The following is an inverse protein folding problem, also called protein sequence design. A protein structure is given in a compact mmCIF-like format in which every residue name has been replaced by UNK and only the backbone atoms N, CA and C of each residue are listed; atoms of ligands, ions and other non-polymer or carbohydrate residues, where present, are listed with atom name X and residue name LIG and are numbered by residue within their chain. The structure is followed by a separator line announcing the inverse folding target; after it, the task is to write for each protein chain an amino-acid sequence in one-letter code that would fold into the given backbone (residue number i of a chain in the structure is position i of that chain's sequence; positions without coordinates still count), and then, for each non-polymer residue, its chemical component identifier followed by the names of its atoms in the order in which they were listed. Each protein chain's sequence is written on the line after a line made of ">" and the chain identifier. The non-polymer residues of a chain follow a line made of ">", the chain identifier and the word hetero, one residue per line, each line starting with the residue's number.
data_IF_199839150164
#
_entry.id   IF_199839150164
#
_cell.length_a   1.000
_cell.length_b   1.000
_cell.length_c   1.000
_cell.angle_alpha   90.00
_cell.angle_beta   90.00
_cell.angle_gamma   90.00
#
_symmetry.space_group_name_H-M   'P 1'
#
loop_
_entity.id
_entity.type
_entity.pdbx_description
1 polymer ?
#
# COMPACT_ATOMS: atom_id res chain seq x y z
N UNK A 1 4.88 -2.49 -21.50
CA UNK A 1 4.84 -2.11 -20.11
C UNK A 1 3.38 -2.21 -19.45
N UNK A 2 3.40 -2.80 -17.99
CA UNK A 2 1.82 -2.73 -17.33
C UNK A 2 1.08 -1.84 -17.06
N UNK A 3 0.46 -1.36 -17.00
CA UNK A 3 -0.25 0.36 -16.64
C UNK A 3 -0.87 -0.73 -15.36
N UNK A 4 -0.68 0.64 -14.59
CA UNK A 4 -1.08 0.95 -13.19
C UNK A 4 -1.87 2.68 -12.98
N UNK A 5 -2.88 2.15 -11.78
CA UNK A 5 -3.08 3.57 -11.58
C UNK A 5 -3.28 3.79 -10.38
N UNK A 6 -2.53 4.95 -10.23
CA UNK A 6 -2.99 5.84 -8.72
C UNK A 6 -3.95 6.40 -8.56
N UNK A 7 -4.88 6.01 -7.09
CA UNK A 7 -5.87 6.81 -7.77
C UNK A 7 -5.83 7.44 -6.10
N UNK A 8 -6.78 8.80 -6.25
CA UNK A 8 -6.35 9.41 -5.30
C UNK A 8 -7.42 9.92 -4.89
N UNK A 9 -8.34 10.69 -3.66
CA UNK A 9 -9.36 10.93 -3.24
C UNK A 9 -9.60 12.14 -2.41
N UNK A 10 -10.49 12.96 -2.60
CA UNK A 10 -10.38 14.36 -1.78
C UNK A 10 -9.95 14.69 -0.68
N UNK A 11 -10.05 13.42 0.50
CA UNK A 11 -9.21 13.49 1.57
C UNK A 11 -7.54 13.19 0.99
N UNK A 12 -6.91 13.35 -0.02
CA UNK A 12 -5.64 12.99 -0.31
C UNK A 12 -4.75 11.79 0.21
N UNK A 13 -6.24 10.84 0.27
CA UNK A 13 -5.54 9.48 0.45
C UNK A 13 -5.09 8.89 -0.94
N UNK A 14 -4.15 8.06 -1.20
CA UNK A 14 -3.63 7.17 -2.27
C UNK A 14 -3.99 5.49 -2.07
N UNK A 15 -4.08 5.08 -3.23
CA UNK A 15 -3.95 3.68 -2.93
C UNK A 15 -3.97 3.70 -4.41
N UNK A 16 -2.91 1.81 -4.63
CA UNK A 16 -2.92 1.28 -5.64
C UNK A 16 -3.52 -0.57 -4.99
N UNK A 17 -3.32 -1.05 -6.42
CA UNK A 17 -3.74 -2.30 -6.48
C UNK A 17 -3.20 -3.31 -7.21
N UNK A 18 -1.82 -4.40 -6.39
CA UNK A 18 -0.84 -5.00 -7.13
C UNK A 18 -0.44 -6.13 -6.74
N UNK A 19 -0.02 -7.06 -7.76
CA UNK A 19 0.29 -8.77 -7.18
C UNK A 19 1.12 -8.30 -5.79
N UNK A 20 0.74 -9.41 -4.95
CA UNK A 20 1.38 -9.66 -3.58
C UNK A 20 2.89 -9.21 -3.97
N UNK A 21 3.80 -9.66 -4.77
CA UNK A 21 5.49 -10.18 -4.69
C UNK A 21 5.62 -8.44 -5.44
N UNK A 22 4.70 -7.69 -5.97
CA UNK A 22 5.11 -6.47 -6.62
C UNK A 22 5.05 -5.71 -5.60
N UNK A 23 3.88 -5.57 -4.51
CA UNK A 23 3.32 -5.14 -3.98
C UNK A 23 4.34 -4.85 -2.77
N UNK A 24 4.97 -6.04 -2.43
CA UNK A 24 5.89 -6.37 -1.09
C UNK A 24 7.50 -5.35 -1.70
N UNK A 25 7.83 -5.82 -3.19
CA UNK A 25 8.82 -4.25 -3.65
C UNK A 25 8.73 -3.60 -3.72
N UNK A 26 7.48 -2.76 -3.80
CA UNK A 26 6.97 -1.40 -3.73
C UNK A 26 7.28 -1.24 -2.17
N UNK A 27 7.11 -1.67 -1.12
CA UNK A 27 7.39 -1.49 0.10
C UNK A 27 8.38 -1.23 0.56
N UNK A 28 9.48 -2.40 0.13
CA UNK A 28 10.81 -2.29 -0.22
C UNK A 28 11.66 -0.80 -0.65
N UNK A 29 11.27 -0.73 -1.74
CA UNK A 29 11.67 0.44 -2.00
C UNK A 29 11.00 1.76 -1.61
N UNK A 30 10.08 1.88 -1.39
CA UNK A 30 9.92 2.96 -0.35
C UNK A 30 10.32 3.02 0.88
N UNK A 31 11.01 1.96 1.86
CA UNK A 31 11.82 1.96 2.91
C UNK A 31 13.28 2.12 2.68
N UNK A 32 13.60 2.15 1.32
CA UNK A 32 15.10 2.31 1.00
C UNK A 32 14.66 4.04 0.86
N UNK A 33 13.71 4.55 -0.09
CA UNK A 33 13.95 5.95 0.31
C UNK A 33 13.75 6.66 1.29
N UNK A 34 12.84 6.12 2.22
CA UNK A 34 12.56 6.70 3.37
C UNK A 34 13.99 6.93 4.26
N UNK A 35 14.95 5.66 4.20
CA UNK A 35 16.14 5.53 4.91
C UNK A 35 15.47 5.15 6.66
N UNK A 36 14.61 4.43 6.73
CA UNK A 36 14.06 4.09 8.09
C UNK A 36 13.14 3.06 7.30
N UNK A 37 12.53 2.47 8.81
CA UNK A 37 11.53 1.15 8.40
C UNK A 37 10.24 1.58 9.70
N UNK A 38 9.36 2.37 9.32
CA UNK A 38 8.34 2.76 10.26
C UNK A 38 7.08 1.20 10.71
N UNK A 39 6.95 1.51 11.40
CA UNK A 39 5.90 -0.06 12.30
C UNK A 39 4.96 -0.52 11.36
N UNK A 40 4.30 0.76 10.59
CA UNK A 40 2.98 0.59 9.67
C UNK A 40 3.96 -0.53 8.30
N UNK A 41 4.89 0.03 7.51
CA UNK A 41 5.71 -0.63 6.73
C UNK A 41 6.10 -1.97 7.04
N UNK A 42 6.52 -2.28 8.25
CA UNK A 42 6.68 -3.60 8.89
C UNK A 42 5.79 -4.36 8.93
N UNK A 43 4.84 -3.95 9.41
CA UNK A 43 3.45 -4.77 9.33
C UNK A 43 3.01 -5.24 8.53
N UNK A 44 2.85 -4.24 7.22
CA UNK A 44 2.16 -4.44 6.21
C UNK A 44 2.87 -5.51 5.66
N UNK A 45 4.29 -5.57 4.74
CA UNK A 45 5.53 -6.00 4.34
C UNK A 45 5.27 -7.42 5.40
N UNK A 46 4.90 -7.85 6.34
CA UNK A 46 4.46 -8.86 7.16
C UNK A 46 3.31 -9.65 6.85
N UNK A 47 2.20 -9.16 6.65
CA UNK A 47 1.12 -9.33 6.08
C UNK A 47 0.90 -9.75 4.71
N UNK A 48 2.37 -8.87 3.64
CA UNK A 48 2.15 -9.61 2.61
C UNK A 48 2.98 -10.86 2.06
N UNK A 49 3.69 -10.44 3.15
CA UNK A 49 4.81 -12.39 3.37
C UNK A 49 4.04 -13.39 4.06
N UNK A 50 3.24 -13.56 4.45
CA UNK A 50 2.12 -14.32 4.88
C UNK A 50 0.53 -14.17 4.86
N UNK A 51 0.51 -13.95 3.65
CA UNK A 51 -0.84 -13.45 2.70
C UNK A 51 -2.02 -14.36 3.31
N UNK A 52 -1.81 -15.71 3.12
CA UNK A 52 -3.04 -16.89 3.37
C UNK A 52 -3.32 -16.43 4.74
N UNK A 53 -2.65 -16.91 5.44
CA UNK A 53 -3.21 -16.18 6.98
C UNK A 53 -3.90 -15.09 7.38
N UNK A 54 -2.93 -13.61 7.25
CA UNK A 54 -3.95 -12.51 6.87
C UNK A 54 -5.32 -12.53 6.12
N UNK A 55 -5.10 -13.12 5.00
CA UNK A 55 -6.69 -12.94 4.29
C UNK A 55 -7.61 -13.98 4.83
N UNK A 56 -7.35 -14.74 5.33
CA UNK A 56 -8.31 -15.82 6.16
C UNK A 56 -8.84 -15.63 7.49
N UNK A 57 -7.92 -14.59 8.02
CA UNK A 57 -8.16 -13.74 9.12
C UNK A 57 -9.29 -12.57 8.92
N UNK A 58 -8.72 -11.77 7.97
CA UNK A 58 -9.59 -10.71 7.58
C UNK A 58 -11.15 -11.62 7.08
N UNK A 59 -11.30 -12.19 6.51
CA UNK A 59 -12.11 -13.13 5.83
C UNK A 59 -13.12 -13.59 7.15
N UNK A 60 -12.45 -14.02 7.94
CA UNK A 60 -12.75 -14.50 9.73
C UNK A 60 -13.60 -13.44 9.90
N UNK A 61 -13.08 -12.36 10.38
CA UNK A 61 -13.39 -11.04 10.66
C UNK A 61 -14.50 -10.01 10.18
N UNK A 62 -14.91 -11.05 8.30
CA UNK A 62 -15.57 -9.85 7.67
C UNK A 62 -14.94 -8.48 7.64
N UNK A 63 -13.82 -7.88 7.31
CA UNK A 63 -13.05 -6.90 7.11
C UNK A 63 -12.82 -6.21 5.96
N UNK A 64 -12.98 -5.79 5.26
CA UNK A 64 -12.16 -5.22 3.90
C UNK A 64 -10.85 -4.89 4.04
N UNK A 65 -10.29 -4.55 5.15
CA UNK A 65 -8.83 -3.80 5.25
C UNK A 65 -8.46 -4.06 6.56
N UNK A 66 -7.17 -4.37 6.38
CA UNK A 66 -6.45 -4.17 7.67
C UNK A 66 -5.60 -3.24 8.10
N UNK A 67 -5.58 -2.71 8.97
CA UNK A 67 -4.85 -1.13 9.34
C UNK A 67 -3.67 -2.03 9.92
N UNK A 68 -2.00 -1.77 9.37
CA UNK A 68 -1.44 -2.08 10.22
C UNK A 68 -1.01 -1.13 11.22
N UNK A 69 -0.63 -1.91 12.25
CA UNK A 69 -0.21 -1.32 14.31
C UNK A 69 0.78 0.14 13.55
N UNK A 70 0.54 1.60 13.79
CA UNK A 70 1.26 2.50 14.12
C UNK A 70 2.10 2.34 15.35
N UNK A 71 3.15 2.88 15.24
CA UNK A 71 4.17 3.04 16.54
C UNK A 71 3.68 5.01 16.95
N UNK A 72 3.61 5.12 18.17
CA UNK A 72 3.41 6.78 19.31
C UNK A 72 4.44 7.53 17.97
N UNK A 73 5.77 6.89 18.40
CA UNK A 73 6.81 7.74 17.81
C UNK A 73 7.11 8.32 16.08
N UNK A 74 6.67 7.53 15.13
CA UNK A 74 6.04 7.19 14.02
C UNK A 74 5.45 8.18 13.35
N UNK A 75 4.02 8.33 14.27
CA UNK A 75 3.40 9.10 13.94
C UNK A 75 3.43 10.77 14.36
N UNK A 76 3.92 10.64 15.89
CA UNK A 76 4.51 11.82 16.36
C UNK A 76 5.64 12.69 15.08
N UNK A 77 6.73 11.80 14.75
CA UNK A 77 7.68 11.94 13.18
C UNK A 77 6.75 12.73 12.24
N UNK A 78 5.61 11.89 11.96
CA UNK A 78 4.47 12.03 11.01
C UNK A 78 5.05 11.14 9.50
N UNK A 79 5.93 9.87 10.12
CA UNK A 79 6.50 8.97 8.80
C UNK A 79 5.82 7.82 8.69
N UNK A 80 4.27 8.01 9.20
CA UNK A 80 3.32 6.63 9.04
C UNK A 80 3.09 6.99 7.48
N UNK A 81 3.54 5.74 6.71
CA UNK A 81 3.29 5.28 4.98
C UNK A 81 1.97 4.93 4.87
N UNK A 82 1.47 3.42 5.48
CA UNK A 82 0.27 2.81 5.40
C UNK A 82 -0.46 3.43 6.03
N UNK A 83 -1.70 3.62 5.82
CA UNK A 83 -2.91 3.42 6.09
C UNK A 83 -3.59 2.48 6.41
N UNK A 84 -3.50 1.69 5.49
CA UNK A 84 -4.37 0.61 5.56
C UNK A 84 -4.20 -0.49 4.15
N UNK A 85 -4.36 -1.53 4.60
CA UNK A 85 -4.42 -3.04 3.12
C UNK A 85 -5.33 -3.52 3.20
N UNK A 86 -5.78 -3.98 2.06
CA UNK A 86 -6.90 -5.08 1.58
C UNK A 86 -6.31 -6.27 0.89
N UNK A 87 -6.63 -7.34 1.20
CA UNK A 87 -6.14 -8.28 0.70
C UNK A 87 -7.08 -9.53 0.11
N UNK A 88 -6.44 -9.56 -1.63
CA UNK A 88 -8.08 -10.15 -2.30
C UNK A 88 -7.32 -11.62 -3.07
N UNK A 89 -8.40 -12.62 -3.45
CA UNK A 89 -7.64 -13.22 -4.41
C UNK A 89 -8.59 -13.34 -5.28
N UNK A 90 -7.69 -13.12 -6.71
CA UNK A 90 -8.89 -12.96 -8.61
C UNK A 90 -8.06 -14.51 -8.87
N UNK A 91 -8.79 -15.47 -9.11
CA UNK A 91 -8.93 -16.16 -9.28
C UNK A 91 -6.96 -17.07 -9.11
N UNK A 92 -5.86 -17.11 -9.81
CA UNK A 92 -4.61 -17.34 -9.40
C UNK A 92 -3.82 -16.06 -8.94
N UNK A 93 -4.39 -15.07 -8.76
CA UNK A 93 -3.78 -13.94 -7.79
C UNK A 93 -4.14 -13.75 -6.71
N UNK A 94 -2.48 -13.39 -5.95
CA UNK A 94 -2.87 -12.82 -5.12
C UNK A 94 -2.56 -11.10 -5.55
N UNK A 95 -3.81 -10.41 -4.72
CA UNK A 95 -3.75 -8.79 -4.72
C UNK A 95 -3.64 -8.41 -3.65
N UNK A 96 -2.88 -7.40 -3.78
CA UNK A 96 -2.98 -6.51 -2.48
C UNK A 96 -3.46 -5.08 -2.66
N UNK A 97 -4.10 -4.30 -2.11
CA UNK A 97 -4.64 -2.90 -2.25
C UNK A 97 -4.19 -2.24 -1.02
N UNK A 98 -2.75 -1.63 -1.49
CA UNK A 98 -2.19 -0.18 -0.25
C UNK A 98 -2.77 1.09 -0.39
N UNK A 99 -3.17 1.39 1.08
CA UNK A 99 -3.60 2.85 0.78
C UNK A 99 -2.62 3.33 1.65
N UNK A 100 -2.62 4.61 0.82
CA UNK A 100 -1.28 5.45 1.64
C UNK A 100 -1.58 6.31 2.40
N UNK A 101 -0.86 6.76 3.50
CA UNK A 101 -0.97 7.99 4.08
C UNK A 101 -1.33 9.22 3.42
N UNK A 102 -2.58 10.04 3.44
CA UNK A 102 -2.26 11.18 3.06
C UNK A 102 -1.39 11.88 2.94
N UNK A 103 -0.03 11.91 3.31
CA UNK A 103 1.66 12.40 3.71
C UNK A 103 1.91 12.09 2.66
N UNK A 104 2.14 10.93 1.86
CA UNK A 104 2.61 10.16 1.20
C UNK A 104 2.53 10.82 -0.17
N UNK A 105 3.68 11.48 -0.58
CA UNK A 105 3.62 12.56 -2.12
C UNK A 105 3.31 11.30 -3.30
N UNK A 106 2.43 11.92 -4.27
CA UNK A 106 1.80 11.28 -4.86
C UNK A 106 2.88 10.53 -5.97
N UNK A 107 4.08 11.87 -6.30
CA UNK A 107 5.29 11.85 -6.90
C UNK A 107 6.09 10.38 -6.73
N UNK A 108 6.51 10.88 -5.35
CA UNK A 108 7.27 9.27 -4.94
C UNK A 108 6.68 7.73 -5.26
N UNK A 109 5.07 7.64 -5.35
CA UNK A 109 4.67 6.47 -5.67
C UNK A 109 5.04 6.57 -6.87
N UNK A 110 4.35 7.15 -7.51
CA UNK A 110 4.56 7.38 -9.45
C UNK A 110 6.17 6.47 -9.53
N UNK A 111 7.34 7.71 -9.25
CA UNK A 111 8.66 7.44 -9.37
C UNK A 111 8.93 5.79 -9.30
N UNK A 112 8.39 5.54 -7.93
CA UNK A 112 8.85 4.04 -7.38
C UNK A 112 8.34 2.83 -8.33
N UNK A 113 7.10 3.19 -8.86
CA UNK A 113 6.29 2.22 -9.61
C UNK A 113 6.13 1.94 -10.99
N UNK A 114 6.99 3.30 -11.88
CA UNK A 114 7.66 3.44 -12.79
C UNK A 114 9.26 2.67 -13.17
N UNK A 115 9.89 3.05 -12.01
CA UNK A 115 11.33 1.84 -11.66
C UNK A 115 10.86 0.22 -11.81
N UNK A 116 9.48 0.27 -10.87
CA UNK A 116 9.03 -1.10 -11.31
C UNK A 116 8.63 -1.81 -12.75
N UNK A 117 8.59 -1.25 -13.29
CA UNK A 117 8.45 -0.79 -14.70
C UNK A 117 6.78 -0.96 -15.53
N UNK A 118 6.52 -0.28 -14.69
CA UNK A 118 4.88 0.41 -14.88
C UNK A 118 4.59 1.40 -15.36
N UNK A 119 3.69 1.70 -16.41
CA UNK A 119 3.16 3.31 -17.12
C UNK A 119 2.15 3.35 -16.11
N UNK A 120 2.33 4.66 -15.43
CA UNK A 120 1.83 5.28 -14.33
C UNK A 120 0.69 5.65 -14.77
N UNK A 121 -0.46 6.14 -14.39
CA UNK A 121 -1.54 6.60 -14.63
C UNK A 121 -1.89 7.18 -13.20
N UNK A 122 -2.32 8.64 -13.05
CA UNK A 122 -2.61 9.08 -12.32
C UNK A 122 -4.64 9.36 -12.36
N UNK A 123 -5.42 9.16 -11.29
CA UNK A 123 -6.91 9.19 -11.17
C UNK A 123 -7.04 10.30 -10.07
N UNK A 124 -7.61 10.97 -10.34
CA UNK A 124 -8.32 11.84 -9.23
C UNK A 124 -9.78 11.67 -9.10
N UNK A 125 -10.65 10.64 -8.30
CA UNK A 125 -11.35 11.05 -7.60
C UNK A 125 -11.86 12.13 -7.52
N UNK A 126 -13.33 12.90 -8.22
CA UNK A 126 -13.32 14.12 -7.62
C UNK A 126 -14.68 13.76 -7.21
N UNK A 127 -14.66 13.56 -5.96
CA UNK A 127 -16.09 13.61 -4.68
C UNK A 127 -16.78 14.61 -5.77
N UNK A 128 -17.92 14.53 -6.17
CA UNK A 128 -19.30 14.81 -6.67
C UNK A 128 -19.35 16.39 -6.30
#
# INVERSE_FOLDING_TARGET
>A
MKEIKILVDGGKYKWVTLPKDEALKLLEMIEGELGRSPRDLQETMRYLRHFDEFYRDMKKRFKDFIAPSHSLDDMIRGVVVVDKVALKKEGDQDLATIVFDRRVKTELLKKLLEELGYKVEIEVEKLW
#
